data_IF_119478148182
#
_entry.id   IF_119478148182
#
_cell.length_a   1.000
_cell.length_b   1.000
_cell.length_c   1.000
_cell.angle_alpha   90.00
_cell.angle_beta   90.00
_cell.angle_gamma   90.00
#
_symmetry.space_group_name_H-M   'P 1'
#
loop_
_entity.id
_entity.type
_entity.pdbx_description
1 polymer ?
#
# COMPACT_ATOMS: atom_id res chain seq x y z
N UNK A 1 -15.91 -4.38 10.57
CA UNK A 1 -16.21 -5.16 10.86
C UNK A 1 -15.38 -6.67 11.40
N UNK A 2 -15.54 -6.10 12.60
CA UNK A 2 -13.72 -6.70 13.09
C UNK A 2 -14.16 -8.01 13.17
N UNK A 3 -14.88 -8.77 13.67
CA UNK A 3 -15.40 -10.05 14.18
C UNK A 3 -16.65 -10.58 13.85
N UNK A 4 -16.22 -11.86 13.92
CA UNK A 4 -17.95 -12.96 14.58
C UNK A 4 -19.14 -13.82 13.72
N UNK A 5 -19.33 -13.48 12.44
CA UNK A 5 -20.61 -14.35 12.38
C UNK A 5 -21.18 -13.99 10.94
N UNK A 6 -21.72 -14.48 10.13
CA UNK A 6 -22.86 -14.73 8.68
C UNK A 6 -23.57 -13.82 9.42
N UNK A 7 -24.24 -12.86 8.27
CA UNK A 7 -25.87 -11.79 9.09
C UNK A 7 -25.03 -11.29 10.42
N UNK A 8 -26.47 -10.78 11.21
CA UNK A 8 -26.34 -10.38 11.64
C UNK A 8 -26.03 -11.01 13.58
N UNK A 9 -24.77 -10.81 13.29
CA UNK A 9 -23.89 -11.57 14.40
C UNK A 9 -25.03 -13.05 14.55
N UNK A 10 -25.93 -14.12 13.66
CA UNK A 10 -26.54 -14.98 14.46
C UNK A 10 -25.63 -16.71 14.04
N UNK A 11 -25.01 -16.82 13.08
CA UNK A 11 -24.53 -18.09 12.30
C UNK A 11 -23.23 -17.66 12.02
N UNK A 12 -22.35 -19.06 12.40
CA UNK A 12 -21.10 -19.20 11.49
C UNK A 12 -21.24 -19.96 10.42
N UNK A 13 -20.20 -19.55 9.28
CA UNK A 13 -19.95 -20.00 8.40
C UNK A 13 -20.03 -21.61 8.01
N UNK A 14 -20.82 -21.91 7.50
CA UNK A 14 -21.61 -23.53 7.38
C UNK A 14 -20.57 -23.54 5.86
N UNK A 15 -20.45 -22.81 4.98
CA UNK A 15 -19.65 -22.49 3.38
C UNK A 15 -18.45 -22.31 3.40
N UNK A 16 -17.90 -22.62 2.14
CA UNK A 16 -16.72 -22.07 2.23
C UNK A 16 -16.48 -20.54 1.95
N UNK A 17 -15.47 -19.92 2.50
CA UNK A 17 -15.41 -18.25 2.98
C UNK A 17 -14.02 -18.34 2.06
N UNK A 18 -13.95 -17.42 0.73
CA UNK A 18 -13.22 -17.08 0.04
C UNK A 18 -12.30 -15.60 0.22
N UNK A 19 -11.24 -15.23 0.30
CA UNK A 19 -10.84 -13.99 0.49
C UNK A 19 -11.10 -13.21 -0.35
N UNK A 20 -11.53 -11.84 -0.51
CA UNK A 20 -11.62 -10.59 -1.41
C UNK A 20 -10.58 -10.60 -2.34
N UNK A 21 -9.44 -9.76 -1.41
CA UNK A 21 -8.46 -9.36 -1.79
C UNK A 21 -7.44 -10.35 -2.46
N UNK A 22 -6.98 -10.31 -3.09
CA UNK A 22 -5.56 -11.00 -4.08
C UNK A 22 -4.09 -10.80 -3.42
N UNK A 23 -3.08 -11.30 -3.63
CA UNK A 23 -1.82 -11.04 -2.63
C UNK A 23 -0.75 -10.43 -4.62
N UNK A 24 -1.76 -9.85 -5.61
CA UNK A 24 -1.12 -9.78 -6.58
C UNK A 24 -0.25 -11.13 -7.45
N UNK A 25 0.06 -11.02 -8.61
CA UNK A 25 0.98 -12.38 -8.73
C UNK A 25 1.95 -13.05 -7.88
N UNK A 26 2.45 -12.34 -6.88
CA UNK A 26 3.47 -12.57 -6.16
C UNK A 26 2.83 -13.58 -4.96
N UNK A 27 1.60 -13.83 -4.61
CA UNK A 27 0.88 -15.02 -3.46
C UNK A 27 1.70 -14.52 -1.91
N UNK A 28 1.95 -12.84 -1.50
CA UNK A 28 2.59 -12.67 -0.55
C UNK A 28 1.62 -11.98 0.11
N UNK A 29 1.54 -12.78 1.37
CA UNK A 29 0.49 -12.07 2.63
C UNK A 29 1.24 -10.38 3.08
N UNK A 30 2.22 -10.17 2.62
CA UNK A 30 2.39 -8.82 2.60
C UNK A 30 2.52 -7.95 1.24
N UNK A 31 1.54 -8.67 0.16
CA UNK A 31 1.40 -7.79 -0.65
C UNK A 31 0.16 -7.43 -0.47
N UNK A 32 -1.03 -7.75 0.48
CA UNK A 32 -2.13 -7.88 0.48
C UNK A 32 -2.66 -6.00 0.38
N UNK A 33 -3.79 -5.79 0.32
CA UNK A 33 -3.65 -4.23 0.02
C UNK A 33 -3.92 -3.27 1.59
N UNK A 34 -4.24 -4.24 2.28
CA UNK A 34 -4.22 -3.62 4.21
C UNK A 34 -3.30 -4.32 4.41
N UNK A 35 -2.19 -4.74 4.66
CA UNK A 35 -1.31 -5.75 5.21
C UNK A 35 -0.44 -4.36 6.07
N UNK A 36 -0.42 -3.42 5.86
CA UNK A 36 0.01 -2.84 6.25
C UNK A 36 -0.30 -2.26 7.65
N UNK A 37 -1.47 -2.31 7.64
CA UNK A 37 -2.54 -2.60 9.15
C UNK A 37 -2.60 -3.46 9.79
N UNK A 38 -1.97 -4.59 9.32
CA UNK A 38 -2.25 -5.60 10.33
C UNK A 38 -1.37 -5.60 11.27
N UNK A 39 -1.62 -5.90 12.68
CA UNK A 39 -0.48 -5.73 13.96
C UNK A 39 0.03 -7.10 13.77
N UNK A 40 1.06 -7.91 13.31
CA UNK A 40 1.64 -9.06 13.08
C UNK A 40 2.01 -9.70 14.71
N UNK A 41 2.03 -8.65 15.40
CA UNK A 41 2.64 -8.96 16.83
C UNK A 41 1.06 -9.83 17.90
N UNK A 42 0.05 -9.73 17.26
CA UNK A 42 -1.17 -10.26 17.65
C UNK A 42 -1.47 -11.45 16.73
N UNK A 43 -2.11 -12.45 17.60
CA UNK A 43 -2.50 -13.67 16.82
C UNK A 43 -3.94 -13.79 15.84
N UNK A 44 -4.09 -14.25 14.97
CA UNK A 44 -5.00 -14.61 14.24
C UNK A 44 -5.80 -15.61 14.78
N UNK A 45 -7.50 -15.25 15.21
CA UNK A 45 -8.70 -16.29 15.83
C UNK A 45 -9.29 -16.81 15.54
N UNK A 46 -9.47 -17.70 15.46
CA UNK A 46 -10.75 -18.54 14.39
C UNK A 46 -11.76 -19.48 15.19
N UNK A 47 -12.67 -19.43 15.48
CA UNK A 47 -13.56 -20.02 16.30
C UNK A 47 -14.45 -21.56 15.67
N UNK A 48 -13.96 -22.28 15.76
CA UNK A 48 -15.04 -23.97 15.23
C UNK A 48 -15.64 -24.21 16.04
N UNK A 49 -17.17 -24.54 15.55
CA UNK A 49 -18.36 -24.87 15.73
C UNK A 49 -18.39 -26.61 15.63
N UNK A 50 -18.67 -27.35 16.48
CA UNK A 50 -18.58 -28.95 15.80
C UNK A 50 -20.46 -28.69 16.33
N UNK A 51 -21.02 -29.18 15.33
CA UNK A 51 -22.35 -29.45 15.21
C UNK A 51 -22.77 -30.22 15.70
N UNK A 52 -21.79 -31.64 15.14
CA UNK A 52 -22.08 -32.71 15.90
C UNK A 52 -22.05 -33.75 17.13
N UNK A 53 -21.45 -32.94 17.96
CA UNK A 53 -21.85 -33.07 19.43
C UNK A 53 -22.98 -32.28 19.72
N UNK A 54 -23.85 -32.76 20.77
CA UNK A 54 -24.91 -32.51 21.75
C UNK A 54 -24.69 -32.53 22.96
N UNK A 55 -24.58 -31.10 23.48
CA UNK A 55 -24.56 -30.25 23.17
C UNK A 55 -23.56 -29.48 22.40
N UNK A 56 -23.50 -28.92 21.14
CA UNK A 56 -22.37 -28.16 20.06
C UNK A 56 -21.08 -27.68 21.31
N UNK A 57 -19.86 -28.16 20.48
CA UNK A 57 -18.90 -28.03 20.82
C UNK A 57 -18.02 -26.51 20.06
N UNK A 58 -17.69 -25.69 21.02
CA UNK A 58 -16.40 -24.46 20.46
C UNK A 58 -15.13 -24.65 20.83
N UNK A 59 -14.05 -24.81 19.92
CA UNK A 59 -12.95 -25.07 19.42
C UNK A 59 -12.43 -23.31 19.31
N UNK A 60 -11.59 -22.70 19.98
CA UNK A 60 -10.67 -21.75 19.03
C UNK A 60 -9.35 -22.22 18.53
N UNK A 61 -8.96 -21.73 18.19
CA UNK A 61 -7.81 -21.73 17.68
C UNK A 61 -6.98 -20.31 16.86
N UNK A 62 -5.97 -20.35 17.49
CA UNK A 62 -4.96 -19.46 17.78
C UNK A 62 -4.09 -19.46 16.53
N UNK A 63 -3.89 -18.56 15.57
CA UNK A 63 -2.46 -18.53 14.46
C UNK A 63 -1.76 -17.63 14.95
N UNK A 64 -0.29 -17.87 15.10
CA UNK A 64 0.81 -17.03 15.55
C UNK A 64 1.13 -16.24 14.46
N UNK A 65 1.18 -14.57 14.69
CA UNK A 65 1.60 -14.24 13.70
C UNK A 65 3.09 -13.64 13.73
N UNK A 66 3.69 -13.43 15.11
CA UNK A 66 4.64 -12.15 15.81
C UNK A 66 6.22 -12.46 15.36
N UNK A 67 6.39 -13.08 13.87
CA UNK A 67 7.35 -13.12 13.34
C UNK A 67 8.35 -14.37 13.72
N UNK A 68 7.58 -15.91 13.74
CA UNK A 68 8.89 -17.07 13.63
C UNK A 68 8.33 -17.04 12.01
N UNK A 69 9.73 -16.81 11.30
CA UNK A 69 9.75 -18.62 10.00
C UNK A 69 8.92 -19.71 10.76
N UNK A 70 7.88 -20.28 10.14
CA UNK A 70 6.89 -20.90 10.41
C UNK A 70 7.54 -21.92 11.29
N UNK A 71 7.45 -22.59 12.22
CA UNK A 71 8.34 -23.78 12.79
C UNK A 71 9.00 -24.57 12.30
N UNK A 72 8.09 -24.85 11.41
CA UNK A 72 8.26 -25.99 10.04
C UNK A 72 9.25 -25.59 9.19
N UNK A 73 10.18 -24.17 8.86
CA UNK A 73 11.03 -23.83 7.70
C UNK A 73 12.48 -24.73 8.13
N UNK A 74 13.23 -24.75 6.64
CA UNK A 74 14.53 -24.90 6.91
C UNK A 74 15.36 -24.27 8.17
N UNK A 75 16.30 -24.33 9.01
CA UNK A 75 17.23 -23.10 9.03
C UNK A 75 18.09 -22.79 8.21
N UNK A 76 18.98 -21.64 7.59
CA UNK A 76 19.64 -21.69 6.70
C UNK A 76 21.22 -20.58 7.04
N UNK A 77 21.57 -21.40 7.02
CA UNK A 77 23.18 -20.55 7.45
C UNK A 77 24.17 -20.45 6.30
N UNK A 78 24.49 -19.65 5.65
CA UNK A 78 25.35 -19.04 4.93
C UNK A 78 26.87 -18.67 5.40
N UNK A 79 27.81 -19.19 5.00
CA UNK A 79 28.90 -19.21 4.97
C UNK A 79 29.75 -18.53 3.70
N UNK A 80 31.29 -17.77 4.21
CA UNK A 80 32.11 -17.82 2.49
C UNK A 80 31.43 -16.01 2.24
N UNK A 81 32.28 -16.07 0.65
CA UNK A 81 32.36 -14.58 0.68
C UNK A 81 31.66 -14.89 -1.12
N UNK A 82 29.97 -14.34 -0.90
CA UNK A 82 29.74 -13.66 -2.04
C UNK A 82 30.73 -13.18 -3.87
N UNK A 83 30.68 -13.82 -4.53
CA UNK A 83 31.56 -12.86 -5.80
C UNK A 83 30.74 -12.20 -6.37
N UNK A 84 29.69 -12.18 -6.46
CA UNK A 84 28.55 -10.57 -7.08
C UNK A 84 28.38 -9.96 -5.37
N UNK A 85 29.21 -8.85 -5.57
CA UNK A 85 29.12 -8.18 -3.80
C UNK A 85 27.74 -6.68 -4.30
N UNK A 86 27.38 -6.42 -3.33
CA UNK A 86 25.93 -5.43 -3.43
C UNK A 86 24.70 -5.93 -4.22
N UNK A 87 24.76 -7.26 -4.03
CA UNK A 87 23.67 -7.72 -4.85
C UNK A 87 22.58 -8.60 -4.13
N UNK A 88 21.53 -8.67 -4.55
CA UNK A 88 20.56 -9.64 -3.86
C UNK A 88 20.75 -11.56 -4.65
N UNK A 89 20.95 -12.44 -4.38
CA UNK A 89 20.80 -13.37 -4.58
C UNK A 89 19.28 -13.83 -4.36
N UNK A 90 18.28 -14.70 -5.26
CA UNK A 90 17.01 -15.18 -4.86
C UNK A 90 17.18 -16.86 -5.65
N UNK A 91 16.93 -17.37 -4.41
CA UNK A 91 16.11 -18.65 -4.29
C UNK A 91 14.74 -19.48 -4.72
N UNK A 92 14.63 -20.09 -5.51
CA UNK A 92 13.38 -20.52 -5.62
C UNK A 92 12.99 -22.23 -5.74
N UNK A 93 12.42 -22.75 -5.08
CA UNK A 93 12.39 -23.90 -5.34
C UNK A 93 11.49 -24.54 -6.21
N UNK A 94 11.25 -25.37 -6.94
CA UNK A 94 10.86 -25.98 -8.29
C UNK A 94 11.17 -26.71 -8.04
N UNK A 95 9.49 -28.20 -8.29
CA UNK A 95 8.07 -28.00 -8.27
C UNK A 95 7.96 -26.77 -6.77
N UNK A 96 6.91 -25.98 -6.39
CA UNK A 96 6.66 -26.05 -4.68
C UNK A 96 6.10 -26.76 -3.84
N UNK A 97 6.68 -26.73 -2.43
CA UNK A 97 6.39 -27.86 -1.73
C UNK A 97 7.18 -28.86 -0.85
N UNK A 98 8.59 -27.67 -1.22
CA UNK A 98 9.54 -29.26 -1.04
C UNK A 98 10.09 -29.30 0.10
N UNK A 99 10.35 -29.85 0.98
CA UNK A 99 10.69 -30.20 2.77
C UNK A 99 12.06 -30.54 2.71
N UNK A 100 12.77 -29.95 3.07
CA UNK A 100 14.09 -30.42 3.10
C UNK A 100 14.67 -31.32 4.67
N UNK A 101 15.11 -32.46 4.30
CA UNK A 101 14.88 -33.64 4.92
C UNK A 101 13.86 -34.62 4.34
N UNK A 102 12.71 -34.36 3.79
CA UNK A 102 11.79 -34.78 3.54
C UNK A 102 11.95 -36.05 2.59
N UNK A 103 10.97 -37.07 2.09
CA UNK A 103 10.89 -38.19 1.32
C UNK A 103 11.36 -37.66 -0.39
N UNK A 104 11.23 -36.72 -0.71
CA UNK A 104 11.42 -36.29 -1.78
C UNK A 104 12.45 -35.00 -1.87
N UNK A 105 13.29 -34.87 -2.71
CA UNK A 105 14.58 -34.10 -3.42
C UNK A 105 13.91 -32.99 -3.37
N UNK A 106 14.60 -31.61 -3.33
CA UNK A 106 13.98 -30.19 -3.38
C UNK A 106 15.38 -29.69 -4.80
N UNK A 107 14.65 -29.26 -5.49
CA UNK A 107 15.07 -28.53 -6.46
C UNK A 107 15.23 -27.09 -6.34
N UNK A 108 16.10 -26.61 -6.14
CA UNK A 108 15.73 -24.67 -6.16
C UNK A 108 16.65 -24.40 -7.43
N UNK A 109 16.22 -23.34 -7.92
CA UNK A 109 17.00 -22.38 -9.17
C UNK A 109 17.49 -21.21 -8.16
N UNK A 110 18.17 -20.38 -8.45
CA UNK A 110 18.70 -19.20 -8.15
C UNK A 110 19.07 -18.34 -9.08
N UNK A 111 18.94 -17.20 -8.74
CA UNK A 111 19.57 -15.91 -9.60
C UNK A 111 19.85 -14.53 -8.67
N UNK A 112 20.84 -13.79 -9.22
CA UNK A 112 21.31 -12.82 -8.89
C UNK A 112 21.04 -11.51 -10.08
N UNK A 113 21.85 -10.36 -10.16
CA UNK A 113 21.79 -9.20 -11.14
C UNK A 113 22.51 -10.06 -12.01
N UNK A 114 23.53 -10.85 -12.31
CA UNK A 114 24.74 -11.14 -13.07
C UNK A 114 24.48 -12.33 -13.43
N UNK A 115 24.08 -13.54 -12.72
CA UNK A 115 24.16 -14.94 -12.43
C UNK A 115 22.78 -15.55 -12.29
N UNK A 116 23.25 -17.09 -12.56
CA UNK A 116 21.58 -17.63 -12.21
C UNK A 116 21.87 -19.23 -12.61
N UNK A 117 21.38 -19.90 -11.97
CA UNK A 117 21.96 -21.34 -11.64
C UNK A 117 20.71 -21.99 -11.51
N UNK A 118 20.69 -23.68 -11.05
CA UNK A 118 20.13 -24.64 -9.78
C UNK A 118 20.99 -25.75 -9.35
N UNK A 119 20.33 -25.81 -7.93
CA UNK A 119 20.88 -27.12 -7.31
C UNK A 119 19.77 -28.05 -7.16
N UNK A 120 20.35 -29.27 -6.15
CA UNK A 120 19.49 -30.42 -5.96
C UNK A 120 19.65 -30.42 -4.54
N UNK A 121 18.55 -30.48 -3.72
CA UNK A 121 18.98 -31.14 -2.36
C UNK A 121 18.32 -32.77 -2.01
N UNK A 122 19.15 -33.51 -1.88
CA UNK A 122 18.40 -35.01 -2.42
C UNK A 122 17.65 -35.06 -1.12
N UNK A 123 17.04 -36.08 -1.29
CA UNK A 123 15.74 -36.62 -0.29
C UNK A 123 16.37 -37.26 0.96
N UNK A 124 16.17 -36.86 1.76
CA UNK A 124 16.67 -37.32 3.58
C UNK A 124 18.07 -36.87 3.94
N UNK A 125 18.71 -36.00 2.91
CA UNK A 125 19.89 -35.46 3.35
C UNK A 125 19.86 -34.04 3.93
N UNK A 126 20.78 -34.27 5.65
CA UNK A 126 20.47 -33.17 6.11
C UNK A 126 21.98 -33.57 7.22
N UNK A 127 22.75 -32.04 7.80
CA UNK A 127 22.42 -30.83 7.26
C UNK A 127 22.59 -30.53 5.49
N UNK A 128 21.90 -30.39 4.25
CA UNK A 128 22.05 -30.21 3.19
C UNK A 128 23.20 -29.21 3.09
N UNK A 129 24.47 -29.25 2.31
CA UNK A 129 25.29 -27.90 2.04
C UNK A 129 25.70 -27.71 0.63
N UNK A 130 25.14 -26.56 -0.40
CA UNK A 130 25.09 -26.35 -1.16
C UNK A 130 26.32 -25.23 -1.24
N UNK A 131 27.21 -24.99 -2.44
CA UNK A 131 28.07 -24.15 -2.87
C UNK A 131 27.27 -23.05 -4.44
N UNK A 132 27.17 -21.82 -3.75
CA UNK A 132 26.88 -21.25 -5.00
C UNK A 132 27.73 -19.48 -5.05
N UNK A 133 28.04 -19.64 -6.09
CA UNK A 133 28.76 -18.02 -6.73
C UNK A 133 29.92 -17.50 -5.14
N UNK A 134 30.24 -18.85 -4.81
CA UNK A 134 31.24 -18.59 -3.76
C UNK A 134 30.66 -18.38 -2.41
N UNK A 135 29.73 -18.62 -1.82
CA UNK A 135 28.80 -18.76 -0.69
C UNK A 135 28.90 -20.34 -0.32
N UNK A 136 28.96 -20.46 0.95
CA UNK A 136 28.42 -22.26 1.09
C UNK A 136 27.22 -21.75 2.09
N UNK A 137 26.29 -22.67 1.75
CA UNK A 137 24.70 -22.10 1.75
C UNK A 137 24.65 -23.72 2.86
N UNK A 138 24.34 -23.90 4.21
CA UNK A 138 24.23 -25.12 4.80
C UNK A 138 22.63 -24.87 5.04
N UNK A 139 21.38 -26.26 4.74
CA UNK A 139 19.96 -26.29 5.42
C UNK A 139 20.05 -27.62 6.29
N UNK A 140 19.71 -27.03 7.46
CA UNK A 140 18.97 -27.61 8.63
C UNK A 140 17.59 -28.34 8.11
N UNK A 141 17.22 -29.69 9.14
CA UNK A 141 15.90 -30.09 8.53
C UNK A 141 15.05 -29.51 8.81
N UNK A 142 13.51 -29.33 8.23
CA UNK A 142 12.08 -28.95 8.45
C UNK A 142 11.15 -29.82 8.39
N UNK A 143 10.31 -29.83 9.15
CA UNK A 143 9.24 -30.51 9.35
C UNK A 143 8.11 -29.77 8.15
N UNK A 144 8.22 -28.85 7.46
CA UNK A 144 7.74 -28.63 6.34
C UNK A 144 8.51 -27.45 5.33
N UNK A 145 8.06 -26.97 4.17
CA UNK A 145 8.88 -26.69 2.93
C UNK A 145 9.21 -25.45 3.43
N UNK A 146 10.00 -24.84 2.52
CA UNK A 146 10.58 -23.54 2.90
C UNK A 146 9.37 -22.35 2.54
N UNK A 147 9.56 -21.02 3.16
CA UNK A 147 8.43 -20.31 3.39
C UNK A 147 8.77 -19.76 1.46
N UNK A 148 7.43 -19.43 1.11
CA UNK A 148 7.43 -19.36 -0.45
C UNK A 148 7.86 -20.27 -1.35
N UNK A 149 8.37 -21.12 -1.17
CA UNK A 149 9.16 -22.07 -1.86
C UNK A 149 10.23 -21.05 -2.07
N UNK A 150 11.18 -19.51 -1.65
CA UNK A 150 11.34 -18.77 -2.02
C UNK A 150 12.34 -18.03 -0.75
N UNK A 151 13.66 -17.69 -0.54
CA UNK A 151 14.56 -16.97 -0.14
C UNK A 151 15.66 -16.50 -0.98
N UNK A 152 15.89 -15.15 0.24
CA UNK A 152 16.88 -14.51 -0.39
C UNK A 152 18.27 -14.07 0.73
N UNK A 153 19.42 -14.03 -0.10
CA UNK A 153 21.01 -13.81 0.51
C UNK A 153 21.32 -12.54 -0.20
N UNK A 154 21.47 -11.50 0.85
CA UNK A 154 21.91 -10.19 0.49
C UNK A 154 23.40 -9.96 0.89
N UNK A 155 24.70 -9.85 -0.47
CA UNK A 155 26.01 -9.72 -0.52
C UNK A 155 26.15 -8.05 -0.15
N UNK A 156 27.21 -7.77 0.94
CA UNK A 156 27.45 -5.86 0.86
C UNK A 156 28.68 -6.23 0.46
N UNK A 157 29.13 -4.63 0.20
CA UNK A 157 30.20 -3.96 -0.28
C UNK A 157 31.58 -5.08 -0.49
N UNK A 158 31.53 -5.96 0.59
CA UNK A 158 32.84 -6.96 1.03
C UNK A 158 32.43 -8.53 0.22
N UNK A 159 31.02 -8.53 -0.31
CA UNK A 159 30.30 -9.69 -0.71
C UNK A 159 30.27 -10.77 0.62
N UNK A 160 29.95 -10.08 1.88
CA UNK A 160 29.45 -10.85 3.77
C UNK A 160 28.34 -11.32 3.27
N UNK A 161 27.67 -11.98 3.04
CA UNK A 161 26.72 -12.46 3.05
C UNK A 161 25.32 -12.22 4.09
N UNK A 162 24.51 -11.63 4.23
CA UNK A 162 23.41 -11.08 5.18
C UNK A 162 22.38 -12.00 4.50
N UNK A 163 21.52 -12.87 5.33
CA UNK A 163 20.89 -13.50 5.29
C UNK A 163 19.60 -13.15 5.50
N UNK A 164 18.29 -12.64 4.86
CA UNK A 164 17.03 -11.96 4.60
C UNK A 164 15.74 -13.46 4.44
N UNK A 165 15.99 -14.16 5.34
CA UNK A 165 14.54 -15.64 5.21
C UNK A 165 13.28 -14.62 5.81
N UNK A 166 12.63 -13.93 4.86
CA UNK A 166 11.01 -14.03 4.75
C UNK A 166 10.60 -13.30 3.48
N UNK A 167 9.67 -13.90 2.80
CA UNK A 167 8.50 -13.41 2.54
C UNK A 167 7.63 -14.25 3.43
N UNK A 168 6.41 -13.96 3.72
CA UNK A 168 5.24 -15.17 3.98
C UNK A 168 4.76 -15.14 2.96
N UNK A 169 4.00 -15.91 2.40
CA UNK A 169 2.85 -16.33 1.46
C UNK A 169 1.72 -16.96 2.33
N UNK A 170 0.13 -16.51 0.83
CA UNK A 170 -0.88 -16.94 1.66
C UNK A 170 -1.16 -18.40 1.54
N UNK A 171 -0.20 -19.23 1.22
CA UNK A 171 0.24 -20.89 1.57
C UNK A 171 1.10 -21.40 2.51
N UNK A 172 1.82 -20.19 3.15
CA UNK A 172 2.26 -20.19 4.42
C UNK A 172 1.38 -20.44 5.14
N UNK A 173 0.47 -19.57 5.37
CA UNK A 173 -0.51 -19.15 6.34
C UNK A 173 -1.41 -19.87 5.72
N UNK A 174 -1.86 -20.89 5.08
CA UNK A 174 -2.81 -21.65 5.04
C UNK A 174 -2.47 -22.87 5.80
N UNK A 175 -1.07 -23.11 5.57
CA UNK A 175 -0.69 -24.60 6.48
C UNK A 175 -0.47 -24.32 7.43
N UNK A 176 -0.16 -22.85 8.52
CA UNK A 176 -0.30 -22.23 10.02
C UNK A 176 -1.64 -22.76 10.36
N UNK A 177 -2.16 -21.61 9.60
CA UNK A 177 -3.91 -21.96 9.59
C UNK A 177 -4.11 -23.71 9.80
N UNK A 178 -3.97 -24.43 9.13
CA UNK A 178 -4.05 -25.60 9.11
C UNK A 178 -3.71 -26.41 10.22
N UNK A 179 -2.35 -26.27 10.45
CA UNK A 179 -1.84 -26.73 11.54
C UNK A 179 -2.27 -26.23 12.73
N UNK A 180 -2.63 -25.22 13.02
CA UNK A 180 -3.23 -24.99 14.37
C UNK A 180 -4.83 -25.84 14.52
N UNK A 181 -5.39 -25.94 13.40
CA UNK A 181 -6.80 -26.28 13.13
C UNK A 181 -6.38 -28.10 13.44
N UNK A 182 -5.30 -28.30 13.17
CA UNK A 182 -5.42 -29.85 13.46
C UNK A 182 -5.04 -30.03 14.50
N UNK A 183 -4.16 -29.25 15.48
CA UNK A 183 -3.84 -29.27 16.63
C UNK A 183 -5.04 -29.01 17.86
N UNK A 184 -5.99 -28.43 17.46
CA UNK A 184 -7.32 -27.90 17.94
C UNK A 184 -8.28 -29.31 17.73
N UNK A 185 -8.30 -30.52 17.01
CA UNK A 185 -8.65 -31.63 16.83
C UNK A 185 -9.80 -31.22 15.29
N UNK A 186 -9.41 -30.31 14.31
CA UNK A 186 -9.95 -30.43 12.94
C UNK A 186 -11.17 -29.72 12.95
N UNK A 187 -11.74 -29.82 11.87
CA UNK A 187 -13.08 -28.96 11.50
C UNK A 187 -12.95 -28.21 10.33
N UNK A 188 -12.23 -27.53 10.18
CA UNK A 188 -11.72 -26.29 8.91
C UNK A 188 -10.68 -26.76 8.17
N UNK A 189 -10.24 -26.83 6.77
CA UNK A 189 -9.47 -26.87 5.82
C UNK A 189 -8.38 -25.30 5.36
N UNK A 190 -8.13 -24.90 5.62
CA UNK A 190 -7.62 -23.46 4.59
C UNK A 190 -6.60 -24.28 3.70
N UNK A 191 -6.91 -23.49 2.30
CA UNK A 191 -5.95 -23.52 0.98
C UNK A 191 -5.90 -22.46 0.43
N UNK A 192 -4.86 -22.24 -0.82
CA UNK A 192 -4.84 -21.01 -1.44
C UNK A 192 -5.93 -21.34 -2.68
N UNK A 193 -6.71 -20.44 -3.37
CA UNK A 193 -7.41 -20.62 -4.80
C UNK A 193 -6.99 -19.36 -5.60
N UNK A 194 -6.55 -19.11 -6.73
CA UNK A 194 -6.72 -17.90 -7.75
C UNK A 194 -6.08 -17.08 -6.50
N UNK A 195 -4.76 -17.16 -6.01
CA UNK A 195 -3.86 -16.22 -5.06
C UNK A 195 -5.16 -15.54 -4.04
N UNK A 196 -6.14 -16.40 -3.33
CA UNK A 196 -6.55 -15.80 -2.42
C UNK A 196 -6.65 -17.03 -1.02
N UNK A 197 -6.76 -16.88 -0.13
CA UNK A 197 -7.22 -17.66 1.12
C UNK A 197 -8.52 -18.07 1.03
N UNK A 198 -8.84 -19.00 1.11
CA UNK A 198 -9.94 -20.20 1.03
C UNK A 198 -10.24 -21.32 2.15
N UNK A 199 -11.21 -20.76 3.36
CA UNK A 199 -11.57 -21.46 4.22
C UNK A 199 -12.89 -22.18 4.08
N UNK A 200 -12.64 -23.83 4.15
CA UNK A 200 -14.21 -24.86 4.24
C UNK A 200 -13.67 -25.48 5.27
N UNK A 201 -15.27 -25.65 5.82
CA UNK A 201 -15.38 -27.09 6.77
C UNK A 201 -15.36 -28.46 5.98
N UNK A 202 -14.83 -29.08 7.14
CA UNK A 202 -14.50 -30.19 6.57
C UNK A 202 -15.60 -31.05 6.48
N UNK A 203 -16.77 -30.77 6.92
CA UNK A 203 -18.13 -31.70 6.78
C UNK A 203 -19.23 -30.53 6.99
N UNK A 204 -20.36 -31.05 7.27
CA UNK A 204 -21.50 -30.57 7.12
C UNK A 204 -21.89 -30.00 8.73
N UNK A 205 -21.19 -30.50 9.33
CA UNK A 205 -21.30 -30.73 10.92
C UNK A 205 -20.56 -29.37 11.39
N UNK A 206 -19.53 -29.20 10.67
CA UNK A 206 -18.87 -27.99 11.08
C UNK A 206 -18.55 -26.57 10.40
N UNK A 207 -18.76 -25.78 11.38
CA UNK A 207 -18.86 -24.31 10.95
C UNK A 207 -17.73 -23.50 11.43
N UNK A 208 -17.15 -22.46 11.00
CA UNK A 208 -16.53 -21.45 11.55
C UNK A 208 -16.85 -19.83 12.12
N UNK A 209 -15.80 -19.37 12.51
CA UNK A 209 -16.20 -17.71 12.42
C UNK A 209 -14.81 -17.27 12.66
N UNK A 210 -14.28 -15.72 12.33
CA UNK A 210 -13.18 -15.34 13.17
C UNK A 210 -13.89 -14.25 14.74
N UNK A 211 -12.78 -14.73 15.40
CA UNK A 211 -13.35 -13.79 16.99
C UNK A 211 -12.32 -13.44 17.45
N UNK A 212 -12.13 -11.98 17.65
CA UNK A 212 -11.39 -11.73 18.91
C UNK A 212 -12.26 -11.76 20.60
N UNK A 213 -11.48 -12.84 21.19
CA UNK A 213 -11.85 -13.43 22.56
C UNK A 213 -10.93 -12.45 23.60
N UNK A 214 -10.46 -11.43 23.48
CA UNK A 214 -9.47 -10.76 24.47
C UNK A 214 -10.43 -9.37 25.34
N UNK A 215 -10.96 -9.14 25.93
CA UNK A 215 -10.93 -8.68 26.99
C UNK A 215 -11.14 -6.70 26.47
N UNK A 216 -11.09 -5.94 27.56
CA UNK A 216 -11.33 -4.66 27.00
C UNK A 216 -10.45 -3.87 25.74
N UNK A 217 -9.99 -4.73 25.07
CA UNK A 217 -9.42 -3.83 23.63
C UNK A 217 -9.69 -5.18 22.49
N UNK A 218 -9.21 -4.79 21.56
CA UNK A 218 -9.40 -5.32 20.19
C UNK A 218 -7.94 -5.94 20.14
N UNK A 219 -7.67 -6.98 20.64
CA UNK A 219 -6.04 -7.78 20.51
C UNK A 219 -6.08 -8.71 19.50
N UNK A 220 -6.86 -8.79 17.97
CA UNK A 220 -7.00 -9.32 16.66
C UNK A 220 -5.78 -8.48 16.26
N UNK A 221 -5.09 -9.22 14.85
CA UNK A 221 -4.26 -9.11 14.23
C UNK A 221 -4.92 -7.95 13.22
N UNK A 222 -6.29 -8.54 12.83
CA UNK A 222 -6.77 -7.26 11.79
C UNK A 222 -6.70 -8.01 10.36
N UNK A 223 -5.91 -9.67 10.30
CA UNK A 223 -5.91 -9.92 9.25
C UNK A 223 -7.14 -10.39 8.67
N UNK A 224 -8.45 -10.86 9.01
CA UNK A 224 -9.40 -11.02 7.96
C UNK A 224 -9.67 -9.90 7.37
N UNK A 225 -9.63 -8.82 7.71
CA UNK A 225 -9.53 -7.31 6.70
C UNK A 225 -8.99 -7.12 5.69
N UNK A 226 -7.76 -7.56 5.98
CA UNK A 226 -6.27 -7.40 4.72
C UNK A 226 -6.40 -8.45 3.80
N UNK A 227 -7.44 -9.70 4.42
CA UNK A 227 -7.59 -10.77 2.95
C UNK A 227 -9.74 -10.32 2.82
N UNK A 228 -10.08 -9.36 3.05
CA UNK A 228 -10.94 -8.95 2.10
C UNK A 228 -11.93 -9.97 3.13
N UNK A 229 -11.69 -10.41 4.00
CA UNK A 229 -13.37 -11.57 4.48
C UNK A 229 -13.99 -10.25 5.56
N UNK A 230 -15.08 -10.80 5.25
CA UNK A 230 -16.38 -9.71 6.36
C UNK A 230 -16.08 -8.43 6.32
N UNK A 231 -15.44 -7.52 5.34
CA UNK A 231 -15.25 -6.76 5.15
C UNK A 231 -16.71 -5.86 4.71
N UNK A 232 -16.68 -4.37 5.39
CA UNK A 232 -17.99 -3.08 4.63
C UNK A 232 -17.36 -2.75 3.83
N UNK A 233 -16.29 -2.02 3.59
CA UNK A 233 -15.57 -1.52 2.16
C UNK A 233 -14.68 -2.49 1.48
N UNK A 234 -14.77 -2.49 0.64
CA UNK A 234 -14.37 -2.57 -0.91
C UNK A 234 -13.20 -1.84 -0.96
N UNK A 235 -11.80 -2.10 -2.04
CA UNK A 235 -11.25 -1.27 -2.54
C UNK A 235 -10.18 -1.30 -1.93
N UNK A 236 -8.74 -0.71 -2.02
CA UNK A 236 -7.25 -0.35 -1.57
C UNK A 236 -7.01 1.21 -1.43
N UNK A 237 -7.41 1.77 -1.87
CA UNK A 237 -7.26 3.32 -1.16
C UNK A 237 -8.33 4.15 -1.54
N UNK A 238 -8.01 5.37 -1.17
CA UNK A 238 -9.13 6.42 -1.70
C UNK A 238 -9.99 6.36 -2.49
N UNK A 239 -9.46 5.86 -3.75
CA UNK A 239 -9.40 6.20 -5.08
C UNK A 239 -10.84 5.05 -5.59
N UNK A 240 -10.49 3.76 -5.31
CA UNK A 240 -11.22 2.93 -5.12
C UNK A 240 -11.94 2.18 -4.10
N UNK A 241 -11.73 2.99 -2.62
CA UNK A 241 -13.10 2.86 -2.06
C UNK A 241 -14.46 2.35 -2.12
N UNK A 242 -14.79 1.35 -1.95
CA UNK A 242 -16.81 1.32 -2.17
C UNK A 242 -16.70 0.73 -0.88
N UNK A 243 -18.25 0.43 -1.12
CA UNK A 243 -19.17 -0.10 -0.23
C UNK A 243 -19.48 -1.85 -0.61
N UNK A 244 -19.13 -2.80 0.26
CA UNK A 244 -18.96 -4.46 0.06
C UNK A 244 -20.64 -4.76 -0.74
N UNK A 245 -20.66 -5.07 -1.82
CA UNK A 245 -21.81 -5.27 -2.49
C UNK A 245 -22.61 -6.40 -1.83
N UNK A 246 -21.74 -7.12 -0.91
CA UNK A 246 -22.57 -8.37 0.30
C UNK A 246 -23.59 -7.70 0.85
N UNK A 247 -23.40 -6.16 1.01
CA UNK A 247 -24.17 -5.40 2.14
C UNK A 247 -25.11 -4.83 1.58
N UNK A 248 -25.57 -5.04 0.80
CA UNK A 248 -26.95 -4.73 -0.07
C UNK A 248 -27.89 -5.49 0.70
N UNK A 249 -27.71 -6.92 1.38
CA UNK A 249 -28.38 -7.85 1.77
C UNK A 249 -28.11 -7.32 3.35
N UNK A 250 -29.29 -7.13 4.16
CA UNK A 250 -28.97 -7.10 5.24
C UNK A 250 -28.65 -7.80 6.26
N UNK A 251 -28.53 -9.47 5.81
CA UNK A 251 -28.45 -10.75 6.19
C UNK A 251 -26.89 -11.08 6.41
N UNK A 252 -26.32 -9.92 5.72
CA UNK A 252 -24.60 -10.00 5.61
C UNK A 252 -24.31 -9.04 6.90
N UNK A 253 -24.51 -8.21 7.48
CA UNK A 253 -24.05 -7.25 8.40
C UNK A 253 -23.81 -8.11 9.37
N UNK A 254 -22.81 -7.80 10.38
CA UNK A 254 -22.09 -8.85 11.53
C UNK A 254 -22.52 -7.11 12.65
N UNK A 255 -23.52 -7.40 12.89
CA UNK A 255 -23.89 -6.83 14.01
C UNK A 255 -23.40 -6.91 15.43
N UNK A 256 -23.26 -8.47 15.89
CA UNK A 256 -23.14 -8.86 17.12
C UNK A 256 -21.50 -9.73 17.22
N UNK A 257 -21.28 -9.73 17.97
CA UNK A 257 -20.16 -10.41 18.20
C UNK A 257 -20.21 -11.72 19.07
N UNK A 258 -19.04 -12.87 18.58
CA UNK A 258 -19.42 -14.46 19.77
C UNK A 258 -18.93 -13.89 21.05
N UNK A 259 -19.74 -14.60 21.89
CA UNK A 259 -19.34 -14.63 23.54
C UNK A 259 -17.99 -15.54 23.21
N UNK A 260 -17.09 -14.77 24.22
CA UNK A 260 -16.30 -15.20 24.54
C UNK A 260 -15.83 -16.74 24.98
N UNK A 261 -16.60 -16.90 26.70
CA UNK A 261 -16.45 -17.79 27.07
C UNK A 261 -17.38 -19.03 26.67
N UNK A 262 -18.04 -18.98 25.75
CA UNK A 262 -19.28 -19.35 25.01
C UNK A 262 -18.97 -20.26 23.85
N UNK A 263 -18.56 -19.26 23.06
CA UNK A 263 -18.32 -19.43 21.61
C UNK A 263 -19.35 -19.00 20.86
N UNK A 264 -20.90 -18.73 21.93
CA UNK A 264 -22.13 -19.10 21.07
C UNK A 264 -22.00 -17.41 20.13
N UNK A 265 -22.45 -17.28 19.22
CA UNK A 265 -23.42 -16.29 18.48
C UNK A 265 -24.64 -15.62 19.17
N UNK A 266 -24.94 -14.62 19.93
CA UNK A 266 -26.20 -14.13 20.80
C UNK A 266 -26.98 -13.72 19.70
N UNK A 267 -28.66 -14.39 20.05
CA UNK A 267 -29.09 -13.59 18.94
C UNK A 267 -29.48 -11.67 19.47
N UNK A 268 -29.65 -11.27 18.86
CA UNK A 268 -29.69 -9.55 19.02
C UNK A 268 -28.45 -9.14 19.38
N UNK A 269 -27.56 -9.33 19.84
CA UNK A 269 -26.31 -8.79 20.22
C UNK A 269 -25.75 -7.83 19.02
N UNK A 270 -25.96 -6.18 19.46
CA UNK A 270 -25.40 -5.04 18.40
C UNK A 270 -24.12 -4.49 18.98
N UNK A 271 -23.01 -5.07 19.68
CA UNK A 271 -21.77 -5.04 20.39
C UNK A 271 -20.67 -3.80 19.01
N UNK A 272 -20.78 -5.27 18.20
CA UNK A 272 -19.77 -4.75 17.16
C UNK A 272 -20.89 -3.80 15.70
N UNK A 273 -21.92 -3.01 16.21
CA UNK A 273 -23.02 -2.07 15.70
C UNK A 273 -22.40 -0.85 16.58
N UNK A 274 -22.67 -1.11 17.44
CA UNK A 274 -22.40 0.13 18.65
C UNK A 274 -20.65 0.67 18.64
N UNK A 275 -19.93 -0.52 18.79
CA UNK A 275 -18.40 -0.03 17.82
C UNK A 275 -18.13 0.43 16.60
N UNK A 276 -18.61 0.58 15.81
CA UNK A 276 -18.67 1.06 14.28
C UNK A 276 -19.23 2.68 14.50
N UNK A 277 -20.33 2.36 15.66
CA UNK A 277 -20.70 4.23 15.49
C UNK A 277 -19.85 4.47 16.28
N UNK A 278 -19.54 4.37 17.25
CA UNK A 278 -18.22 5.42 18.06
C UNK A 278 -17.02 5.26 17.63
N UNK A 279 -16.84 4.88 16.19
CA UNK A 279 -15.33 4.67 15.57
C UNK A 279 -15.13 6.53 15.26
N UNK A 280 -16.23 6.98 14.75
CA UNK A 280 -16.73 8.73 14.84
C UNK A 280 -15.79 9.39 15.92
N UNK A 281 -15.78 9.25 17.06
CA UNK A 281 -15.33 9.66 18.51
C UNK A 281 -13.96 8.90 18.75
N UNK A 282 -13.66 8.05 18.24
CA UNK A 282 -12.19 7.27 18.41
C UNK A 282 -11.27 8.10 17.46
N UNK A 283 -10.41 8.63 18.77
CA UNK A 283 -8.95 8.59 18.20
C UNK A 283 -8.22 8.24 16.98
N UNK A 284 -7.35 8.56 15.75
CA UNK A 284 -7.11 7.37 14.97
C UNK A 284 -5.81 8.09 15.05
N UNK A 285 -4.61 7.53 15.07
CA UNK A 285 -3.32 7.92 14.41
C UNK A 285 -3.00 7.76 12.82
N UNK A 286 -3.24 9.29 12.30
CA UNK A 286 -3.68 9.64 11.15
C UNK A 286 -2.31 9.90 10.30
N UNK A 287 -1.48 9.59 9.41
CA UNK A 287 -0.62 9.82 8.86
C UNK A 287 -0.31 11.23 8.33
N UNK A 288 -0.02 12.46 8.97
CA UNK A 288 0.20 13.71 7.73
C UNK A 288 0.99 13.75 6.95
N UNK A 289 1.29 13.81 5.73
CA UNK A 289 2.45 13.92 4.72
C UNK A 289 2.63 15.96 4.80
N UNK A 290 3.65 15.49 4.39
CA UNK A 290 4.35 17.03 4.44
C UNK A 290 4.87 16.89 3.11
N UNK A 291 5.50 17.81 2.22
CA UNK A 291 5.82 17.65 1.14
C UNK A 291 6.51 19.05 0.68
N UNK A 292 8.10 19.04 1.20
CA UNK A 292 8.86 20.06 0.80
C UNK A 292 9.79 19.85 -0.54
N UNK A 293 9.66 21.04 -1.34
CA UNK A 293 10.11 21.00 -2.87
C UNK A 293 11.80 21.06 -2.46
N UNK A 294 12.31 19.83 -3.12
CA UNK A 294 13.75 19.71 -2.77
C UNK A 294 14.20 18.47 -1.72
N UNK A 295 12.70 18.01 -1.02
CA UNK A 295 12.90 17.23 0.37
C UNK A 295 12.55 15.97 -0.37
N UNK A 296 12.63 14.81 0.46
CA UNK A 296 11.65 13.66 0.29
C UNK A 296 10.27 13.82 1.16
N UNK A 297 9.35 13.41 0.67
CA UNK A 297 8.18 13.14 1.87
C UNK A 297 8.23 12.68 3.10
N UNK A 298 7.92 13.35 4.04
CA UNK A 298 7.94 13.09 5.43
C UNK A 298 6.02 13.26 6.24
N UNK A 299 6.05 11.66 6.34
CA UNK A 299 4.93 11.70 7.88
C UNK A 299 5.29 12.22 8.88
N UNK A 300 4.34 12.72 9.77
CA UNK A 300 4.09 12.85 11.18
C UNK A 300 2.59 12.26 11.75
N UNK A 301 2.96 11.12 12.43
CA UNK A 301 1.15 11.00 12.95
C UNK A 301 0.88 11.65 13.84
N UNK A 302 -0.56 12.22 13.44
CA UNK A 302 -1.32 12.81 14.34
C UNK A 302 -2.59 12.38 15.35
N UNK A 303 -2.64 11.93 16.37
CA UNK A 303 -3.40 11.56 16.88
C UNK A 303 -4.76 12.68 16.96
N UNK A 304 -6.06 11.98 16.00
CA UNK A 304 -7.31 12.80 16.29
C UNK A 304 -8.66 11.93 15.79
N UNK A 305 -9.97 12.79 16.13
CA UNK A 305 -10.75 12.36 15.22
C UNK A 305 -10.70 12.27 13.89
N UNK A 306 -11.83 11.84 13.33
CA UNK A 306 -11.84 11.79 11.86
C UNK A 306 -12.28 13.24 11.12
N UNK A 307 -13.28 13.67 12.19
CA UNK A 307 -13.70 15.15 12.29
C UNK A 307 -12.77 15.83 12.18
N UNK A 308 -12.17 15.94 13.37
CA UNK A 308 -10.84 17.16 13.59
C UNK A 308 -9.61 17.02 12.85
N UNK A 309 -9.57 16.27 12.06
CA UNK A 309 -8.73 15.38 11.25
C UNK A 309 -9.20 16.69 9.43
N UNK A 310 -10.71 15.98 9.65
CA UNK A 310 -11.37 17.33 8.17
C UNK A 310 -11.47 18.37 8.57
N UNK A 311 -11.53 19.04 9.68
CA UNK A 311 -12.23 19.85 9.63
C UNK A 311 -10.29 20.96 9.95
N UNK A 312 -9.44 20.39 10.78
CA UNK A 312 -7.38 20.55 10.24
C UNK A 312 -7.30 21.16 9.09
N UNK A 313 -7.65 19.92 7.97
CA UNK A 313 -7.39 19.61 6.78
C UNK A 313 -7.78 20.77 5.84
N UNK A 314 -9.26 21.33 6.11
CA UNK A 314 -9.81 21.89 5.03
C UNK A 314 -9.61 23.49 5.70
N UNK A 315 -9.40 23.75 6.84
CA UNK A 315 -9.13 25.38 7.94
C UNK A 315 -7.96 25.44 7.14
N UNK A 316 -6.51 24.76 6.89
CA UNK A 316 -5.69 24.82 6.41
C UNK A 316 -5.42 24.86 4.98
N UNK A 317 -6.03 24.34 4.05
CA UNK A 317 -6.50 24.53 3.12
C UNK A 317 -7.22 26.20 2.79
N UNK A 318 -7.93 26.17 3.10
CA UNK A 318 -8.81 27.55 3.72
C UNK A 318 -7.44 28.90 3.60
N UNK A 319 -6.68 28.69 4.55
CA UNK A 319 -5.91 29.43 4.87
C UNK A 319 -4.63 29.57 3.32
N UNK A 320 -4.45 28.71 3.42
CA UNK A 320 -3.46 28.17 2.02
C UNK A 320 -3.71 29.11 0.83
N UNK A 321 -5.28 28.94 0.35
CA UNK A 321 -5.59 29.19 -0.94
C UNK A 321 -5.57 30.85 -0.65
N UNK A 322 -6.20 31.56 0.36
CA UNK A 322 -6.36 32.63 0.83
C UNK A 322 -5.07 33.66 0.76
N UNK A 323 -3.84 32.75 1.57
CA UNK A 323 -2.01 33.18 1.53
C UNK A 323 -1.96 33.31 -0.13
N UNK A 324 -2.28 32.36 -1.30
CA UNK A 324 -1.75 31.99 -2.31
C UNK A 324 -2.65 33.40 -3.26
N UNK A 325 -3.58 33.41 -3.09
CA UNK A 325 -4.53 34.37 -3.67
C UNK A 325 -4.24 35.70 -3.66
N UNK A 326 -3.83 36.15 -1.86
CA UNK A 326 -3.08 37.58 -1.74
C UNK A 326 -1.98 37.76 -2.31
N UNK A 327 -0.73 36.47 -2.66
CA UNK A 327 0.05 36.60 -3.09
C UNK A 327 -0.09 37.08 -4.79
N UNK A 328 -0.66 36.68 -5.20
CA UNK A 328 -1.59 36.84 -6.75
C UNK A 328 -1.83 38.33 -7.05
N UNK A 329 -2.33 38.48 -6.36
CA UNK A 329 -3.08 40.10 -6.46
C UNK A 329 -1.99 41.13 -5.76
N UNK A 330 -1.55 41.10 -5.24
CA UNK A 330 0.25 41.66 -4.69
C UNK A 330 1.27 41.39 -5.99
N UNK A 331 1.30 40.78 -7.16
CA UNK A 331 2.19 40.30 -7.94
C UNK A 331 1.62 40.93 -9.32
N UNK A 332 -0.14 40.86 -9.45
CA UNK A 332 -0.60 41.40 -10.42
C UNK A 332 -0.25 43.32 -10.15
N UNK A 333 -0.76 43.44 -8.78
CA UNK A 333 -0.30 45.11 -8.73
C UNK A 333 0.87 45.54 -9.14
N UNK A 334 2.22 44.80 -8.59
CA UNK A 334 3.76 45.02 -9.01
C UNK A 334 3.59 45.53 -10.81
N UNK A 335 3.50 44.27 -11.34
CA UNK A 335 3.08 43.81 -12.69
C UNK A 335 2.66 45.82 -13.52
N UNK A 336 1.58 45.84 -12.66
CA UNK A 336 0.74 46.91 -13.18
C UNK A 336 1.58 48.02 -12.81
N UNK A 337 2.08 48.09 -11.95
CA UNK A 337 2.87 49.19 -11.75
C UNK A 337 4.03 49.50 -11.85
N UNK A 338 5.07 48.45 -12.26
CA UNK A 338 6.03 48.18 -13.05
C UNK A 338 5.71 48.56 -14.80
N UNK A 339 4.63 48.02 -15.61
CA UNK A 339 3.75 48.63 -16.65
C UNK A 339 3.94 50.05 -17.12
N UNK A 340 3.20 50.70 -15.90
CA UNK A 340 2.92 52.09 -15.41
C UNK A 340 4.59 53.10 -16.18
N UNK A 341 5.45 52.63 -14.86
CA UNK A 341 6.54 53.08 -14.92
C UNK A 341 7.36 53.01 -16.29
N UNK A 342 7.30 51.63 -16.97
CA UNK A 342 7.61 51.48 -18.31
C UNK A 342 7.07 52.48 -19.36
N UNK A 343 5.74 52.42 -19.33
CA UNK A 343 5.23 53.20 -20.41
C UNK A 343 5.34 54.83 -20.03
N UNK A 344 5.35 55.51 -18.93
CA UNK A 344 5.97 56.66 -18.54
C UNK A 344 6.98 56.92 -19.54
N UNK A 345 8.18 56.26 -19.68
CA UNK A 345 9.38 56.45 -20.17
C UNK A 345 9.41 56.00 -21.52
N UNK A 346 9.02 55.26 -21.44
CA UNK A 346 9.02 54.83 -23.33
C UNK A 346 7.95 54.79 -24.05
N UNK A 347 6.70 55.41 -23.60
CA UNK A 347 5.47 55.17 -24.48
C UNK A 347 5.58 56.72 -25.06
N UNK A 348 5.41 56.54 -26.53
CA UNK A 348 5.03 57.60 -27.48
C UNK A 348 4.24 58.69 -27.18
N UNK A 349 3.75 59.92 -26.76
CA UNK A 349 2.89 60.56 -26.59
C UNK A 349 2.32 61.11 -28.16
N UNK A 350 1.42 60.73 -28.93
CA UNK A 350 0.79 60.82 -30.03
C UNK A 350 0.79 62.36 -30.31
N UNK A 351 0.02 63.43 -29.42
CA UNK A 351 0.01 64.65 -29.40
C UNK A 351 1.52 64.78 -30.20
N UNK A 352 2.66 64.72 -28.64
CA UNK A 352 3.96 65.40 -29.38
C UNK A 352 4.61 64.84 -30.74
N UNK A 353 4.40 63.79 -31.09
CA UNK A 353 4.74 63.15 -32.12
C UNK A 353 3.52 64.31 -33.15
N UNK A 354 2.47 64.33 -33.18
CA UNK A 354 1.39 65.17 -34.28
C UNK A 354 2.22 66.79 -34.30
N UNK A 355 2.04 67.32 -32.84
CA UNK A 355 3.45 68.92 -33.12
C UNK A 355 4.49 68.53 -33.62
N UNK A 356 5.30 67.50 -33.30
CA UNK A 356 6.49 66.95 -34.30
C UNK A 356 6.79 66.82 -35.74
N UNK A 357 5.02 66.33 -35.90
CA UNK A 357 4.90 65.98 -37.34
C UNK A 357 4.12 67.53 -38.04
N UNK A 358 3.90 68.26 -37.40
CA UNK A 358 3.19 69.63 -37.89
C UNK A 358 4.47 70.47 -38.16
N UNK A 359 5.36 70.41 -37.03
CA UNK A 359 6.46 71.53 -37.22
C UNK A 359 7.66 70.86 -38.54
N UNK A 360 7.50 69.09 -38.69
CA UNK A 360 8.57 68.76 -39.88
C UNK A 360 7.74 69.09 -41.30
N UNK A 361 6.15 69.17 -41.02
CA UNK A 361 5.37 69.53 -42.11
C UNK A 361 5.69 70.99 -42.87
N UNK A 362 5.46 72.36 -42.00
CA UNK A 362 5.98 73.20 -42.05
C UNK A 362 7.66 73.52 -42.50
N UNK A 363 8.54 72.89 -41.50
CA UNK A 363 9.84 73.07 -42.33
C UNK A 363 9.70 72.59 -43.71
N UNK A 364 9.28 71.60 -44.03
CA UNK A 364 9.12 70.97 -45.24
C UNK A 364 8.78 72.13 -46.32
N UNK A 365 7.25 72.41 -46.18
CA UNK A 365 6.97 73.42 -47.44
C UNK A 365 7.87 74.65 -47.20
N UNK A 366 8.26 75.29 -45.94
CA UNK A 366 9.42 76.74 -46.41
C UNK A 366 10.37 76.14 -46.50
N UNK A 367 11.05 74.54 -46.99
CA UNK A 367 12.53 74.23 -47.40
C UNK A 367 12.38 74.13 -49.26
N UNK A 368 10.85 73.71 -49.25
CA UNK A 368 10.70 73.50 -50.48
C UNK A 368 10.04 75.05 -51.63
N UNK A 369 9.41 75.88 -50.67
CA UNK A 369 9.38 77.80 -51.14
C UNK A 369 11.06 77.82 -51.48
N UNK A 370 11.99 78.11 -50.52
CA UNK A 370 13.09 78.17 -50.52
C UNK A 370 13.43 77.47 -52.00
N UNK A 371 13.54 76.67 -52.07
CA UNK A 371 14.12 75.85 -53.26
C UNK A 371 13.46 76.16 -54.92
N UNK A 372 12.50 76.02 -54.15
CA UNK A 372 11.21 76.59 -55.71
C UNK A 372 11.96 78.29 -56.12
N UNK A 373 12.65 79.47 -55.06
CA UNK A 373 13.04 80.52 -55.28
C UNK A 373 14.03 80.23 -55.54
N UNK A 374 14.98 79.25 -55.12
CA UNK A 374 15.96 79.08 -55.57
C UNK A 374 16.61 78.58 -57.20
N UNK A 375 15.45 77.54 -57.72
CA UNK A 375 15.20 77.05 -59.07
C UNK A 375 14.93 78.62 -60.00
N UNK A 376 14.42 79.38 -59.27
CA UNK A 376 13.56 80.75 -60.39
C UNK A 376 14.31 81.48 -60.39
N UNK A 377 15.73 81.62 -59.33
CA UNK A 377 17.05 82.85 -59.30
C UNK A 377 18.02 82.09 -60.32
N UNK A 378 17.69 80.66 -60.62
CA UNK A 378 19.02 79.90 -61.10
C UNK A 378 18.32 79.93 -62.66
N UNK A 379 16.96 80.06 -62.97
CA UNK A 379 16.41 80.61 -64.58
C UNK A 379 16.63 81.40 -64.85
N UNK A 380 16.58 82.60 -64.06
CA UNK A 380 16.52 84.05 -64.67
C UNK A 380 18.31 84.15 -64.56
N UNK A 381 19.12 83.63 -64.14
CA UNK A 381 20.43 83.58 -64.36
C UNK A 381 20.86 82.77 -65.77
N UNK A 382 20.66 81.69 -66.23
CA UNK A 382 20.31 80.95 -67.24
C UNK A 382 20.06 81.45 -68.28
N UNK A 383 18.78 82.37 -68.03
CA UNK A 383 17.68 83.11 -69.24
C UNK A 383 18.60 84.78 -69.86
N UNK A 384 19.61 84.84 -68.84
CA UNK A 384 20.38 86.03 -69.25
C UNK A 384 21.69 86.13 -70.57
N UNK A 385 22.18 84.33 -70.58
CA UNK A 385 22.77 84.13 -71.00
C UNK A 385 22.44 84.01 -72.88
#
# INVERSE_FOLDING_TARGET
>A
NLEHCQGAGLSYFSTQVTGTYDTAETGLVSTLAYFDRVDTSKDFKIRIQDGGSDPPSFTEVVVDLSGAAPASSPTIEVSGAANSVLDTYTFTVSPPGGVVGGATAVEVEWSSGLLAGNFTIEAGEVPAVVEVDGMRIEFTAATGPFPQDTFTITADKDGNPAENVSSYTLTDLAGDINTAVTAAGGGVTASVMNNRLVLTPDSNDFSFAFADDGGSGYEDSGLAAALGINTFYSGQDAMTIGVNSLLSDTDHIAAGRIEASTGECVAGDNSSALAIADLQFAALDIPRWVFERGSAASSSASSATAEEYYETMISSLGIKMQSVSRQGEFGQSIVDDLQGQRDAISAVSLDEEMINLAKFQAAYNAASKLLTVADEMLNTLLSIR
#
